data_IF_000932490528
#
_entry.id   IF_000932490528
#
_cell.length_a   1.000
_cell.length_b   1.000
_cell.length_c   1.000
_cell.angle_alpha   90.00
_cell.angle_beta   90.00
_cell.angle_gamma   90.00
#
_symmetry.space_group_name_H-M   'P 1'
#
loop_
_entity.id
_entity.type
_entity.pdbx_description
1 polymer ?
#
# COMPACT_ATOMS: atom_id res chain seq x y z
N UNK A 1 -26.28 -7.52 19.03
CA UNK A 1 -25.18 -6.98 18.53
C UNK A 1 -24.82 -6.16 17.39
N UNK A 2 -24.48 -4.56 17.74
CA UNK A 2 -24.44 -3.53 16.73
C UNK A 2 -22.68 -4.33 16.18
N UNK A 3 -22.35 -4.37 14.95
CA UNK A 3 -21.76 -4.29 14.25
C UNK A 3 -20.76 -3.40 14.51
N UNK A 4 -19.75 -2.98 15.28
CA UNK A 4 -19.19 -1.67 15.06
C UNK A 4 -18.42 -1.72 13.76
N UNK A 5 -18.63 -1.12 13.21
CA UNK A 5 -17.70 -0.35 11.73
C UNK A 5 -16.14 -0.55 12.01
N UNK A 6 -15.53 -1.85 11.47
CA UNK A 6 -13.96 -1.52 11.28
C UNK A 6 -13.79 -0.68 11.01
N UNK A 7 -11.90 -0.16 10.85
CA UNK A 7 -11.65 1.05 10.73
C UNK A 7 -11.08 0.62 9.43
N UNK A 8 -10.71 1.43 8.66
CA UNK A 8 -10.07 0.79 7.28
C UNK A 8 -8.83 1.59 7.51
N UNK A 9 -7.65 1.05 7.04
CA UNK A 9 -6.06 1.44 7.27
C UNK A 9 -5.98 1.08 5.61
N UNK A 10 -5.59 2.43 4.96
CA UNK A 10 -4.44 2.51 3.88
C UNK A 10 -2.99 2.63 4.01
N UNK A 11 -2.38 1.80 3.44
CA UNK A 11 -1.31 2.21 3.01
C UNK A 11 -0.65 2.21 1.63
N UNK A 12 -0.46 3.55 1.05
CA UNK A 12 -0.08 4.10 0.32
C UNK A 12 1.53 3.85 0.20
N UNK A 13 2.49 3.22 -0.81
CA UNK A 13 3.50 3.11 -1.43
C UNK A 13 3.85 3.83 -2.23
N UNK A 14 4.36 5.19 -2.67
CA UNK A 14 4.54 6.01 -3.95
C UNK A 14 5.94 4.96 -4.46
N UNK A 15 6.23 5.16 -5.59
CA UNK A 15 7.63 4.38 -6.44
C UNK A 15 7.39 5.17 -7.78
N UNK A 16 8.42 5.74 -7.75
CA UNK A 16 9.27 6.61 -8.70
C UNK A 16 9.73 5.87 -9.79
N UNK A 17 9.42 4.61 -10.10
CA UNK A 17 9.21 3.54 -10.78
C UNK A 17 8.26 3.79 -12.16
N UNK A 18 8.66 2.95 -13.27
CA UNK A 18 7.65 2.73 -14.38
C UNK A 18 7.00 1.44 -14.06
N UNK A 19 5.95 1.17 -14.30
CA UNK A 19 4.84 -0.40 -14.24
C UNK A 19 5.83 -0.91 -14.94
N UNK A 20 6.18 -2.28 -14.20
CA UNK A 20 6.97 -3.48 -14.50
C UNK A 20 6.55 -4.22 -15.77
N UNK A 21 7.40 -4.73 -16.47
CA UNK A 21 7.31 -5.11 -17.86
C UNK A 21 6.29 -6.52 -17.16
N UNK A 22 4.57 -6.95 -18.33
CA UNK A 22 4.06 -7.76 -17.60
C UNK A 22 4.58 -9.11 -17.50
N UNK A 23 5.72 -9.72 -17.61
CA UNK A 23 6.42 -10.66 -18.32
C UNK A 23 7.52 -11.17 -17.48
N UNK A 24 8.26 -9.87 -16.64
CA UNK A 24 8.92 -9.77 -15.71
C UNK A 24 9.37 -10.77 -14.98
N UNK A 25 10.46 -11.06 -14.73
CA UNK A 25 11.15 -12.49 -14.19
C UNK A 25 11.05 -12.84 -12.76
N UNK A 26 10.25 -13.73 -12.23
CA UNK A 26 10.54 -14.19 -10.37
C UNK A 26 11.88 -14.19 -10.18
N UNK A 27 12.99 -14.25 -10.92
CA UNK A 27 14.10 -14.54 -10.88
C UNK A 27 15.03 -13.26 -10.62
N UNK A 28 14.11 -12.36 -11.12
CA UNK A 28 15.28 -10.63 -10.94
C UNK A 28 13.60 -9.95 -10.24
N UNK A 29 13.17 -9.99 -9.06
CA UNK A 29 12.07 -8.62 -8.51
C UNK A 29 12.56 -7.58 -8.20
N UNK A 30 13.97 -7.49 -8.12
CA UNK A 30 14.62 -6.22 -7.90
C UNK A 30 14.89 -5.43 -9.05
N UNK A 31 15.03 -6.47 -9.96
CA UNK A 31 15.48 -5.48 -11.08
C UNK A 31 14.14 -5.21 -11.99
N UNK A 32 13.39 -5.71 -11.59
CA UNK A 32 11.16 -5.64 -12.12
C UNK A 32 10.97 -4.63 -11.91
N UNK A 33 11.18 -3.31 -11.21
CA UNK A 33 10.57 -1.96 -11.03
C UNK A 33 10.43 -2.17 -9.68
N UNK A 34 11.28 -2.68 -8.74
CA UNK A 34 11.31 -2.91 -6.99
C UNK A 34 9.66 -4.25 -6.78
N UNK A 35 9.65 -4.71 -7.57
CA UNK A 35 8.29 -5.92 -7.13
C UNK A 35 8.92 -6.44 -5.82
N UNK A 36 10.29 -6.88 -5.62
CA UNK A 36 10.45 -7.17 -4.37
C UNK A 36 9.90 -6.20 -3.09
N UNK A 37 10.03 -5.07 -2.98
CA UNK A 37 9.87 -4.34 -2.29
C UNK A 37 8.06 -3.87 -2.11
N UNK A 38 7.91 -3.94 -3.28
CA UNK A 38 6.02 -4.08 -3.24
C UNK A 38 5.96 -5.41 -2.48
N UNK A 39 6.48 -6.44 -2.82
CA UNK A 39 5.70 -7.94 -2.15
C UNK A 39 5.90 -7.70 -0.84
N UNK A 40 7.17 -7.63 -0.66
CA UNK A 40 7.34 -7.71 1.11
C UNK A 40 6.64 -6.69 1.96
N UNK A 41 5.73 -5.36 1.12
CA UNK A 41 5.20 -4.48 1.75
C UNK A 41 3.58 -5.26 1.98
N UNK A 42 3.40 -5.70 0.95
CA UNK A 42 2.08 -6.21 1.05
C UNK A 42 1.74 -7.71 1.98
N UNK A 43 3.40 -8.16 1.81
CA UNK A 43 3.02 -9.05 3.17
C UNK A 43 3.12 -8.75 4.53
N UNK A 44 3.79 -7.52 4.56
CA UNK A 44 3.93 -6.63 6.31
C UNK A 44 2.50 -6.25 6.09
N UNK A 45 1.20 -5.79 5.67
CA UNK A 45 0.08 -5.09 5.62
C UNK A 45 -1.05 -6.27 5.98
N UNK A 46 -0.38 -7.56 5.36
CA UNK A 46 -1.73 -8.63 5.80
C UNK A 46 -1.54 -9.48 6.78
N UNK A 47 -0.81 -9.29 7.71
CA UNK A 47 -1.24 -10.23 8.74
C UNK A 47 -2.51 -10.08 9.45
N UNK A 48 -2.83 -11.10 10.76
CA UNK A 48 -3.84 -11.54 11.29
C UNK A 48 -3.70 -10.22 12.68
N UNK A 49 -3.46 -9.08 12.09
CA UNK A 49 -3.48 -7.63 13.55
C UNK A 49 -4.49 -6.91 13.61
N UNK A 50 -4.88 -6.81 14.57
CA UNK A 50 -6.17 -5.94 15.04
C UNK A 50 -7.56 -6.32 14.50
N UNK A 51 -8.59 -5.44 14.72
CA UNK A 51 -10.13 -5.73 13.98
C UNK A 51 -9.97 -4.37 12.89
N UNK A 52 -8.98 -4.10 12.04
CA UNK A 52 -9.06 -2.89 10.57
C UNK A 52 -9.45 -3.72 9.55
N UNK A 53 -9.57 -3.50 8.63
CA UNK A 53 -9.91 -3.63 7.09
C UNK A 53 -8.41 -3.01 6.50
N UNK A 54 -7.67 -3.61 5.94
CA UNK A 54 -6.15 -3.26 5.54
C UNK A 54 -6.65 -3.06 4.19
N UNK A 55 -6.18 -2.12 3.33
CA UNK A 55 -5.87 -1.84 1.99
C UNK A 55 -4.37 -1.58 2.00
N UNK A 56 -3.72 -2.13 0.76
CA UNK A 56 -2.23 -1.66 0.70
C UNK A 56 -2.49 -1.06 -0.95
N UNK A 57 -1.86 0.13 -1.41
CA UNK A 57 -1.85 0.69 -2.46
C UNK A 57 -0.36 0.56 -3.05
N UNK A 58 0.18 0.48 -4.54
CA UNK A 58 1.51 0.74 -4.51
C UNK A 58 0.94 1.59 -5.99
N UNK A 59 1.45 2.87 -5.99
CA UNK A 59 1.67 3.95 -7.20
C UNK A 59 2.97 3.63 -8.27
N UNK A 60 2.91 3.48 -9.19
CA UNK A 60 3.71 3.50 -10.07
C UNK A 60 3.22 4.62 -10.57
N UNK A 61 5.03 6.09 -10.90
CA UNK A 61 4.41 7.27 -11.03
C UNK A 61 4.87 7.58 -12.33
N UNK A 62 5.81 6.88 -12.93
CA UNK A 62 6.54 7.77 -14.36
C UNK A 62 6.14 6.65 -15.68
N UNK A 63 6.42 7.58 -16.67
CA UNK A 63 5.71 7.15 -18.26
C UNK A 63 4.17 7.10 -17.74
N UNK A 64 3.38 5.87 -18.02
CA UNK A 64 2.27 5.23 -17.42
C UNK A 64 1.89 5.10 -16.58
N UNK A 65 1.36 6.16 -15.51
CA UNK A 65 1.73 6.22 -13.72
C UNK A 65 0.01 4.79 -13.87
N UNK A 66 0.17 4.50 -12.71
CA UNK A 66 -0.81 3.01 -12.81
C UNK A 66 -0.88 2.81 -11.09
N UNK A 67 -1.53 2.27 -10.40
CA UNK A 67 -2.17 2.24 -8.97
C UNK A 67 -2.54 0.30 -9.20
N UNK A 68 -1.58 -0.25 -8.30
CA UNK A 68 -1.49 -1.54 -7.91
C UNK A 68 -2.33 -1.48 -6.29
N UNK A 69 -3.68 -1.87 -6.41
CA UNK A 69 -4.45 -1.75 -4.82
C UNK A 69 -4.64 -3.46 -4.35
N UNK A 70 -4.43 -3.52 -3.38
CA UNK A 70 -4.06 -5.18 -2.70
C UNK A 70 -5.13 -5.12 -1.27
N UNK A 71 -6.36 -5.72 -1.46
CA UNK A 71 -7.64 -5.69 0.20
C UNK A 71 -7.12 -6.34 0.93
N UNK A 72 -6.79 -7.91 0.35
CA UNK A 72 -6.59 -8.65 1.38
C UNK A 72 -5.72 -10.24 0.80
N UNK A 73 -5.40 -11.34 1.84
CA UNK A 73 -4.19 -12.12 0.85
C UNK A 73 -5.54 -13.70 1.23
N UNK A 74 -5.82 -14.45 0.30
CA UNK A 74 -6.25 -15.81 0.69
C UNK A 74 -6.23 -16.30 1.98
N UNK A 75 -6.38 -16.71 3.02
CA UNK A 75 -5.86 -17.56 3.62
C UNK A 75 -5.57 -19.05 3.52
N UNK A 76 -4.60 -19.23 3.66
CA UNK A 76 -3.93 -20.53 3.60
C UNK A 76 -2.93 -21.40 4.81
N UNK A 77 -2.54 -22.29 4.70
CA UNK A 77 -1.74 -23.19 6.18
C UNK A 77 -0.59 -22.62 5.90
N UNK A 78 -0.14 -22.67 4.96
CA UNK A 78 1.17 -21.90 4.48
C UNK A 78 1.16 -20.52 4.38
N UNK A 79 1.93 -19.91 4.99
CA UNK A 79 2.02 -18.31 4.84
C UNK A 79 2.83 -18.10 3.65
N UNK A 80 2.67 -17.09 2.60
CA UNK A 80 3.26 -16.27 1.01
C UNK A 80 4.49 -16.40 1.46
N UNK A 81 5.11 -16.44 0.64
CA UNK A 81 6.51 -15.68 0.77
C UNK A 81 6.39 -14.53 -0.80
N UNK A 82 8.21 -13.94 -0.59
CA UNK A 82 7.89 -12.81 -1.62
C UNK A 82 7.76 -13.07 -3.31
N UNK A 83 7.89 -14.36 -3.28
CA UNK A 83 7.93 -14.64 -4.83
C UNK A 83 6.50 -15.13 -5.20
N UNK A 84 5.88 -15.80 -4.49
CA UNK A 84 4.38 -16.34 -4.33
C UNK A 84 3.61 -14.83 -4.72
N UNK A 85 4.00 -14.09 -4.03
CA UNK A 85 3.08 -12.53 -3.74
C UNK A 85 3.52 -11.93 -5.17
N UNK A 86 4.96 -11.70 -5.86
CA UNK A 86 5.48 -11.55 -7.46
C UNK A 86 4.69 -12.20 -7.96
N UNK A 87 4.39 -13.36 -7.56
CA UNK A 87 3.69 -14.24 -8.59
C UNK A 87 2.22 -13.61 -8.95
N UNK A 88 1.63 -13.38 -7.85
CA UNK A 88 0.41 -12.94 -8.04
C UNK A 88 0.54 -11.46 -8.37
N UNK A 89 1.14 -10.72 -8.14
CA UNK A 89 1.42 -9.47 -9.09
C UNK A 89 1.77 -9.58 -10.85
N UNK A 90 2.38 -10.49 -11.10
CA UNK A 90 2.52 -10.84 -12.61
C UNK A 90 1.09 -11.11 -13.27
N UNK A 91 0.44 -12.22 -12.79
CA UNK A 91 -1.25 -12.63 -12.96
C UNK A 91 -1.95 -11.67 -13.04
N UNK A 92 -1.77 -10.53 -12.18
CA UNK A 92 -3.17 -9.51 -11.95
C UNK A 92 -2.86 -8.64 -13.09
N UNK A 93 -1.20 -8.46 -13.13
CA UNK A 93 -1.40 -7.14 -14.46
C UNK A 93 -1.29 -8.10 -15.90
N UNK A 94 -1.23 -9.43 -15.94
CA UNK A 94 -1.51 -9.82 -17.12
C UNK A 94 -3.14 -9.48 -17.25
N UNK A 95 -3.95 -10.17 -16.59
CA UNK A 95 -5.47 -10.36 -16.43
C UNK A 95 -5.81 -8.61 -16.77
N UNK A 96 -5.26 -7.75 -16.58
CA UNK A 96 -5.67 -6.28 -16.41
C UNK A 96 -5.28 -5.75 -17.76
N UNK A 97 -4.76 -6.74 -18.50
CA UNK A 97 -3.98 -5.90 -20.01
C UNK A 97 -4.88 -6.93 -20.63
N UNK A 98 -5.68 -8.59 -20.54
CA UNK A 98 -6.08 -9.10 -21.57
C UNK A 98 -7.44 -9.36 -20.87
N UNK A 99 -8.62 -7.76 -21.11
CA UNK A 99 -9.85 -8.34 -20.56
C UNK A 99 -10.46 -9.14 -21.52
N UNK A 100 -9.86 -9.78 -22.70
CA UNK A 100 -11.12 -10.46 -23.12
C UNK A 100 -10.59 -12.09 -23.22
N UNK A 101 -9.76 -12.63 -22.28
CA UNK A 101 -9.19 -13.85 -21.96
C UNK A 101 -9.10 -14.12 -20.18
N UNK A 102 -10.45 -14.11 -20.12
CA UNK A 102 -10.84 -15.01 -18.76
C UNK A 102 -10.85 -16.84 -18.94
N UNK A 103 -9.28 -16.28 -19.22
CA UNK A 103 -9.28 -18.10 -19.63
C UNK A 103 -9.47 -18.40 -18.06
N UNK A 104 -11.01 -19.04 -17.98
CA UNK A 104 -11.47 -20.20 -16.65
C UNK A 104 -9.82 -21.01 -16.39
N UNK A 105 -9.05 -20.62 -15.20
CA UNK A 105 -8.34 -21.42 -14.25
C UNK A 105 -7.08 -20.58 -13.79
N UNK A 106 -7.54 -19.38 -12.94
CA UNK A 106 -6.49 -19.36 -11.82
C UNK A 106 -7.14 -19.80 -10.81
N UNK A 107 -6.02 -20.59 -10.22
CA UNK A 107 -6.99 -21.70 -8.94
C UNK A 107 -6.29 -20.88 -7.49
N UNK A 108 -5.69 -19.70 -7.58
CA UNK A 108 -5.80 -18.89 -6.40
C UNK A 108 -6.91 -17.85 -6.24
N UNK A 109 -7.16 -18.08 -5.53
CA UNK A 109 -8.00 -17.58 -4.72
C UNK A 109 -7.75 -15.59 -4.43
N UNK A 110 -6.39 -15.52 -4.16
CA UNK A 110 -5.98 -14.21 -3.96
C UNK A 110 -5.81 -13.46 -4.55
N UNK A 111 -6.07 -13.79 -6.27
CA UNK A 111 -5.95 -13.08 -7.35
C UNK A 111 -7.28 -11.94 -7.35
N UNK A 112 -8.09 -12.54 -6.74
CA UNK A 112 -9.40 -11.79 -6.69
C UNK A 112 -9.20 -10.34 -5.79
N UNK A 113 -8.46 -10.30 -4.96
CA UNK A 113 -7.82 -9.28 -4.11
C UNK A 113 -6.72 -8.03 -5.16
N UNK A 114 -6.37 -8.61 -6.03
CA UNK A 114 -5.25 -7.53 -6.94
C UNK A 114 -6.15 -6.96 -8.08
N UNK A 115 -5.90 -5.51 -7.92
CA UNK A 115 -6.77 -4.78 -8.70
C UNK A 115 -5.57 -3.46 -9.51
N UNK A 116 -5.81 -3.42 -10.63
CA UNK A 116 -4.57 -2.53 -11.53
C UNK A 116 -6.20 -1.64 -11.55
N UNK A 117 -5.16 -0.57 -12.13
CA UNK A 117 -5.59 0.82 -12.18
C UNK A 117 -4.81 1.74 -13.03
N UNK A 118 -4.65 1.23 -14.47
CA UNK A 118 -4.03 2.49 -15.15
C UNK A 118 -4.59 3.75 -14.68
N UNK A 119 -3.94 5.01 -14.80
CA UNK A 119 -3.88 6.77 -14.81
C UNK A 119 -3.27 7.28 -15.62
N UNK A 120 -4.57 8.28 -15.80
CA UNK A 120 -4.03 9.53 -16.85
C UNK A 120 -2.68 10.33 -16.65
N UNK A 121 -2.88 10.53 -15.22
CA UNK A 121 -2.17 11.70 -14.02
C UNK A 121 -2.06 11.24 -12.68
N UNK A 122 -0.77 11.05 -11.85
CA UNK A 122 -0.57 10.92 -10.68
C UNK A 122 -1.27 11.66 -9.60
N UNK A 123 -1.88 13.21 -10.26
CA UNK A 123 -2.25 13.99 -9.96
C UNK A 123 -4.05 13.77 -9.14
N UNK A 124 -4.41 13.26 -10.44
CA UNK A 124 -5.92 12.62 -10.74
C UNK A 124 -5.97 11.91 -9.55
N UNK A 125 -5.22 11.10 -8.82
CA UNK A 125 -5.35 10.13 -8.23
C UNK A 125 -5.22 10.63 -6.47
N UNK A 126 -3.97 11.74 -6.79
CA UNK A 126 -4.11 12.21 -5.02
C UNK A 126 -5.62 13.04 -4.67
N UNK A 127 -6.17 13.88 -5.51
CA UNK A 127 -7.29 14.59 -5.66
C UNK A 127 -8.56 13.72 -5.25
N UNK A 128 -8.35 12.18 -5.78
CA UNK A 128 -9.32 11.03 -5.58
C UNK A 128 -8.85 11.39 -3.91
N UNK A 129 -8.03 10.49 -2.99
CA UNK A 129 -7.64 10.32 -1.97
C UNK A 129 -7.94 11.77 -1.31
N UNK A 130 -7.87 12.67 -1.51
CA UNK A 130 -8.31 14.31 -0.91
C UNK A 130 -9.69 14.09 -0.78
N UNK A 131 -10.28 13.57 -1.40
CA UNK A 131 -11.58 13.72 -2.05
C UNK A 131 -12.46 12.72 -0.80
N UNK A 132 -11.90 12.26 -0.62
CA UNK A 132 -12.31 11.02 0.55
C UNK A 132 -12.08 11.15 1.91
N UNK A 133 -12.83 11.09 2.80
CA UNK A 133 -13.44 11.61 4.55
C UNK A 133 -12.01 10.64 4.78
N UNK A 134 -10.61 10.15 4.71
CA UNK A 134 -9.66 9.88 5.16
C UNK A 134 -8.74 11.07 6.07
N UNK A 135 -8.34 10.16 6.87
CA UNK A 135 -7.43 10.99 7.58
C UNK A 135 -5.64 10.85 6.73
N UNK A 136 -5.47 11.37 6.42
CA UNK A 136 -4.01 11.37 5.31
C UNK A 136 -2.64 11.51 6.06
N UNK A 137 -1.96 11.04 6.27
CA UNK A 137 -0.35 10.82 6.70
C UNK A 137 0.64 10.60 5.90
N UNK A 138 1.42 11.31 6.08
CA UNK A 138 3.00 11.11 5.54
C UNK A 138 3.98 10.98 6.56
N UNK A 139 4.64 9.59 6.05
CA UNK A 139 5.08 8.88 6.91
C UNK A 139 6.76 9.35 6.81
N UNK A 140 7.37 10.35 7.58
CA UNK A 140 8.37 11.02 6.81
C UNK A 140 9.58 11.19 8.10
N UNK A 141 10.85 11.16 8.34
CA UNK A 141 11.27 10.96 9.73
C UNK A 141 11.66 12.39 9.81
N UNK A 142 11.45 13.38 9.69
CA UNK A 142 10.97 15.01 10.40
C UNK A 142 9.79 15.40 10.47
N UNK A 143 8.89 14.76 10.36
CA UNK A 143 7.54 14.40 10.79
C UNK A 143 7.43 14.67 12.07
N UNK A 144 6.40 14.81 12.64
CA UNK A 144 6.01 14.83 14.29
C UNK A 144 5.76 13.68 14.82
N UNK A 145 6.25 12.90 16.04
CA UNK A 145 5.83 11.94 16.66
C UNK A 145 4.74 11.07 16.64
N UNK A 146 4.37 10.23 15.84
CA UNK A 146 3.44 9.19 15.92
C UNK A 146 2.55 9.59 17.07
N UNK A 147 3.12 9.46 18.43
CA UNK A 147 2.35 10.11 19.50
C UNK A 147 1.02 11.29 19.37
N UNK A 148 1.62 12.14 18.52
CA UNK A 148 1.15 13.34 18.55
C UNK A 148 -0.12 13.23 17.57
N UNK A 149 -0.20 12.04 17.11
CA UNK A 149 -1.72 12.27 16.09
C UNK A 149 -2.83 11.43 16.52
N UNK A 150 -2.35 10.88 17.44
CA UNK A 150 -3.29 9.52 18.51
C UNK A 150 -4.93 10.21 18.07
N UNK A 151 -4.88 11.47 18.57
CA UNK A 151 -6.32 12.04 19.16
C UNK A 151 -6.97 11.94 17.60
N UNK A 152 -6.47 12.31 16.05
CA UNK A 152 -6.60 12.15 14.81
C UNK A 152 -6.91 10.59 14.58
N UNK A 153 -6.32 9.88 15.01
CA UNK A 153 -6.31 8.51 14.37
C UNK A 153 -7.50 8.02 15.48
N UNK A 154 -7.78 8.10 16.63
CA UNK A 154 -8.72 7.55 16.86
C UNK A 154 -10.02 8.06 16.74
N UNK A 155 -10.08 9.40 16.05
CA UNK A 155 -11.75 10.12 15.79
C UNK A 155 -11.60 9.33 14.35
N UNK A 156 -10.99 8.99 13.74
CA UNK A 156 -10.98 8.50 12.07
C UNK A 156 -11.38 7.04 12.02
N UNK A 157 -12.83 6.98 11.04
CA UNK A 157 -13.03 5.66 10.37
C UNK A 157 -12.20 4.98 9.29
N UNK A 158 -11.29 6.28 8.86
CA UNK A 158 -10.42 5.28 7.26
C UNK A 158 -9.17 6.50 7.79
N UNK A 159 -8.10 5.79 7.67
CA UNK A 159 -6.69 6.35 7.74
C UNK A 159 -5.96 5.95 6.23
N UNK A 160 -4.90 6.92 6.11
CA UNK A 160 -4.49 6.58 4.84
C UNK A 160 -2.89 7.58 5.24
N UNK A 161 -1.54 5.84 5.58
CA UNK A 161 -0.55 6.62 6.03
C UNK A 161 0.36 6.40 4.57
N UNK A 162 0.73 7.11 3.65
CA UNK A 162 1.68 7.50 2.50
C UNK A 162 3.22 7.56 3.06
N UNK A 163 4.09 6.47 2.19
CA UNK A 163 5.29 6.65 2.12
C UNK A 163 6.00 6.28 1.36
N UNK A 164 7.50 6.86 1.21
CA UNK A 164 8.51 6.57 -0.65
C UNK A 164 8.92 4.93 -0.28
N UNK A 165 9.12 4.72 -1.69
CA UNK A 165 10.26 3.60 -1.58
C UNK A 165 11.87 3.63 -1.31
N UNK A 166 12.63 2.78 -1.84
CA UNK A 166 14.06 2.94 -0.97
C UNK A 166 14.77 3.83 -1.70
N UNK A 167 14.58 5.01 -2.59
CA UNK A 167 15.04 6.23 -2.98
C UNK A 167 14.22 7.08 -2.90
N UNK A 168 14.63 8.59 -1.82
CA UNK A 168 13.39 9.24 -1.78
C UNK A 168 12.81 9.48 -2.75
N UNK A 169 11.23 10.14 -2.41
CA UNK A 169 10.15 10.56 -3.45
C UNK A 169 10.68 12.11 -3.87
N UNK A 170 11.02 12.32 -5.04
CA UNK A 170 11.39 13.58 -5.54
C UNK A 170 10.91 14.75 -4.75
N UNK A 171 11.32 16.01 -4.75
CA UNK A 171 10.77 16.80 -4.45
C UNK A 171 9.06 17.70 -4.67
N UNK A 172 9.25 17.33 -6.02
CA UNK A 172 8.17 17.65 -7.35
C UNK A 172 7.41 16.38 -6.24
N UNK A 173 7.14 15.23 -6.15
CA UNK A 173 6.31 14.25 -5.62
C UNK A 173 6.16 14.58 -4.38
N UNK A 174 6.81 14.97 -3.57
CA UNK A 174 7.14 15.13 -1.75
C UNK A 174 6.05 16.48 -1.98
N UNK A 175 5.81 17.50 -2.33
CA UNK A 175 5.05 18.74 -2.58
C UNK A 175 3.68 18.47 -2.81
N UNK A 176 3.33 17.24 -3.87
CA UNK A 176 2.46 16.62 -4.59
C UNK A 176 1.60 15.66 -3.44
N UNK A 177 2.32 14.86 -2.59
CA UNK A 177 1.83 14.29 -1.64
C UNK A 177 1.26 15.05 -0.21
N UNK A 178 2.22 16.58 0.25
CA UNK A 178 2.21 17.15 1.04
C UNK A 178 0.41 18.27 0.79
N UNK A 179 0.31 18.53 -0.05
CA UNK A 179 -0.86 18.98 -0.33
C UNK A 179 -2.48 18.16 -0.13
N UNK A 180 -1.88 16.90 0.70
CA UNK A 180 -3.28 15.73 0.18
C UNK A 180 -3.14 15.43 1.92
N UNK A 181 -1.84 16.00 2.59
CA UNK A 181 -1.86 15.50 3.81
C UNK A 181 -2.49 16.04 4.88
N UNK A 182 -2.52 15.39 6.05
CA UNK A 182 -3.13 16.05 7.15
C UNK A 182 -2.05 16.48 8.55
N UNK A 183 -0.74 15.85 7.75
CA UNK A 183 0.25 15.90 9.15
C UNK A 183 1.35 15.24 8.26
N UNK A 184 2.76 15.14 8.54
CA UNK A 184 3.82 14.73 8.23
C UNK A 184 3.93 13.46 9.71
N UNK A 185 4.26 13.04 9.67
CA UNK A 185 4.35 11.91 11.09
C UNK A 185 5.89 11.24 11.11
N UNK A 186 6.43 11.04 12.39
CA UNK A 186 8.11 10.21 11.99
C UNK A 186 7.68 9.06 12.98
N UNK A 187 8.17 7.65 12.75
CA UNK A 187 8.43 6.41 13.28
C UNK A 187 9.75 6.18 14.44
N UNK A 188 10.28 7.56 14.14
CA UNK A 188 11.65 7.40 14.68
C UNK A 188 12.47 8.20 14.45
N UNK A 189 13.44 7.80 14.60
CA UNK A 189 15.15 9.13 14.47
C UNK A 189 16.12 8.33 13.60
N UNK A 190 15.51 7.06 12.89
CA UNK A 190 16.27 6.24 12.12
C UNK A 190 15.20 6.11 10.56
N UNK A 191 15.98 6.13 9.76
CA UNK A 191 15.27 5.78 8.60
C UNK A 191 14.59 3.98 8.27
N UNK A 192 13.63 3.78 8.07
CA UNK A 192 13.53 2.13 8.13
C UNK A 192 13.32 1.53 6.80
N UNK A 193 12.61 0.74 6.64
CA UNK A 193 12.45 -0.19 5.18
C UNK A 193 10.68 0.09 5.30
N UNK A 194 9.83 0.25 4.33
CA UNK A 194 8.62 0.72 4.02
C UNK A 194 7.90 -0.55 4.91
N UNK A 195 8.30 -1.41 4.67
CA UNK A 195 7.61 -3.06 5.26
C UNK A 195 7.48 -2.83 6.82
N UNK A 196 8.92 -2.27 7.12
CA UNK A 196 9.15 -2.12 9.20
C UNK A 196 8.47 -1.12 9.53
N UNK A 197 7.86 0.57 8.62
CA UNK A 197 7.18 0.97 8.80
C UNK A 197 5.43 0.53 9.07
N UNK A 198 4.80 -0.58 7.78
CA UNK A 198 3.92 -0.91 7.84
C UNK A 198 3.70 -1.15 9.46
N UNK A 199 4.64 -2.12 9.35
CA UNK A 199 4.72 -3.22 11.37
C UNK A 199 3.86 -2.56 11.83
N UNK A 200 5.53 -1.67 12.08
CA UNK A 200 4.91 -0.35 13.16
C UNK A 200 3.59 0.29 13.58
N UNK A 201 3.09 0.65 12.57
CA UNK A 201 1.62 1.69 12.38
C UNK A 201 0.95 0.56 12.98
N UNK A 202 0.54 -0.73 12.44
CA UNK A 202 -0.26 -1.65 12.69
C UNK A 202 -0.78 -2.34 13.83
N UNK A 203 1.00 -1.92 14.72
CA UNK A 203 1.21 -2.32 15.94
C UNK A 203 1.03 -1.30 17.18
N UNK A 204 1.25 -0.17 16.49
CA UNK A 204 0.70 0.74 17.62
C UNK A 204 -0.68 1.49 17.63
N UNK A 205 -1.60 0.91 15.97
CA UNK A 205 -2.85 0.85 16.32
C UNK A 205 -3.78 0.07 16.85
N UNK A 206 -3.33 -0.85 16.76
CA UNK A 206 -3.68 -2.31 17.93
C UNK A 206 -3.46 -2.27 19.11
N UNK A 207 -2.30 -1.50 19.54
CA UNK A 207 -1.87 -0.74 21.44
C UNK A 207 -3.43 0.04 21.50
N UNK A 208 -3.72 1.30 20.19
CA UNK A 208 -4.55 1.79 20.32
C UNK A 208 -6.23 1.63 20.94
N UNK A 209 -6.07 0.10 20.19
CA UNK A 209 -7.31 -0.38 20.27
C UNK A 209 -7.97 -1.63 21.74
N UNK A 210 -6.82 -1.54 22.19
CA UNK A 210 -6.52 -2.53 23.49
C UNK A 210 -6.75 -1.54 24.80
N UNK A 211 -7.04 -0.37 24.46
CA UNK A 211 -6.35 0.44 25.72
C UNK A 211 -7.95 1.51 25.77
#
# INVERSE_FOLDING_TARGET
MSSSKKKVVTFLLVLEEELPDVNFSLKNLRGSSKIDVVARNILASFPSFGNFEVNYIVLFTKNNPAALIVTDLAKREKSYDEIEIASLIKTSLQDSYNQNAKTNSSEDLSLQFFNWRHLKEVRSFFTQIKNTNEHVFFLHENGQPFNDIVQDIQIANSLCFIFGGRHDISEEMEKAVLKITSAQVSLGKRSYLASTCIVFVLFELEKLEIN
#
